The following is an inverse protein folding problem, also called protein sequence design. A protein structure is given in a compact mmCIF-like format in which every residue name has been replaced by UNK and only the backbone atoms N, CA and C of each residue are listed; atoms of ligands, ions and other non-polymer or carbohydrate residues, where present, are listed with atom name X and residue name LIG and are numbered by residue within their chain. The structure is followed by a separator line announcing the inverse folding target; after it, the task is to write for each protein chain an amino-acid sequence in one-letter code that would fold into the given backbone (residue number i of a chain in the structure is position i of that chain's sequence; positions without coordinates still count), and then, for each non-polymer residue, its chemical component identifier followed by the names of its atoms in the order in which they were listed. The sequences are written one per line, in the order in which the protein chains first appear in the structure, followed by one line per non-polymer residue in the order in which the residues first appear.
data_IF_713451611429
#
_entry.id   IF_713451611429
#
_cell.length_a   1.000
_cell.length_b   1.000
_cell.length_c   1.000
_cell.angle_alpha   90.00
_cell.angle_beta   90.00
_cell.angle_gamma   90.00
#
_symmetry.space_group_name_H-M   'P 1'
#
loop_
_entity.id
_entity.type
_entity.pdbx_description
1 polymer ?
#
# COMPACT_ATOMS: atom_id res chain seq x y z
N UNK A 1 8.06 -20.99 -1.30
CA UNK A 1 7.88 -19.28 -1.16
C UNK A 1 7.45 -18.65 -2.14
N UNK A 2 7.90 -18.56 -3.33
CA UNK A 2 7.58 -18.29 -4.69
C UNK A 2 6.25 -18.54 -5.16
N UNK A 3 5.99 -20.36 -4.79
CA UNK A 3 4.93 -21.09 -5.39
C UNK A 3 4.53 -20.73 -5.15
N UNK A 4 4.04 -20.70 -3.85
CA UNK A 4 3.23 -20.33 -3.08
C UNK A 4 1.95 -18.69 -3.04
N UNK A 5 3.19 -17.69 -3.18
CA UNK A 5 2.94 -16.44 -3.71
C UNK A 5 2.38 -15.99 -5.02
N UNK A 6 3.16 -17.23 -6.01
CA UNK A 6 2.10 -17.30 -7.36
C UNK A 6 0.91 -17.93 -7.33
N UNK A 7 0.39 -18.68 -6.29
CA UNK A 7 -0.86 -19.33 -6.65
C UNK A 7 -1.87 -18.47 -5.83
N UNK A 8 -1.58 -17.74 -4.56
CA UNK A 8 -2.12 -17.03 -4.07
C UNK A 8 -2.95 -15.97 -4.76
N UNK A 9 -1.45 -15.18 -6.03
CA UNK A 9 -1.47 -13.92 -6.12
C UNK A 9 -2.71 -14.45 -7.72
N UNK A 10 -2.42 -15.64 -8.50
CA UNK A 10 -3.44 -16.33 -9.64
C UNK A 10 -4.66 -16.04 -8.75
N UNK A 11 -5.01 -16.90 -7.58
CA UNK A 11 -6.34 -16.67 -7.29
C UNK A 11 -7.12 -15.50 -6.98
N UNK A 12 -5.95 -15.00 -6.40
CA UNK A 12 -6.68 -13.02 -6.05
C UNK A 12 -7.19 -12.24 -7.72
N UNK A 13 -6.26 -12.46 -7.85
CA UNK A 13 -6.31 -11.83 -9.52
C UNK A 13 -7.72 -12.59 -9.96
N UNK A 14 -8.25 -13.79 -10.12
CA UNK A 14 -9.24 -14.49 -10.58
C UNK A 14 -10.32 -13.82 -10.29
N UNK A 15 -10.58 -13.73 -8.92
CA UNK A 15 -11.44 -13.37 -7.88
C UNK A 15 -11.34 -11.81 -8.39
N UNK A 16 -10.54 -10.77 -8.06
CA UNK A 16 -10.80 -9.71 -8.38
C UNK A 16 -11.29 -9.25 -10.13
N UNK A 17 -10.92 -9.98 -11.48
CA UNK A 17 -11.86 -10.60 -12.41
C UNK A 17 -12.76 -10.07 -12.57
N UNK A 18 -13.49 -11.26 -11.93
CA UNK A 18 -14.82 -11.36 -12.01
C UNK A 18 -15.46 -10.06 -11.10
N UNK A 19 -14.72 -10.17 -10.20
CA UNK A 19 -15.53 -9.02 -8.81
C UNK A 19 -15.19 -7.72 -9.83
N UNK A 20 -14.64 -7.43 -10.43
CA UNK A 20 -14.31 -5.53 -11.23
C UNK A 20 -14.11 -4.66 -10.66
N UNK A 21 -13.06 -5.22 -9.20
CA UNK A 21 -13.14 -4.45 -8.03
C UNK A 21 -12.31 -2.69 -8.12
N UNK A 22 -13.40 -2.09 -8.34
CA UNK A 22 -12.14 -0.78 -8.42
C UNK A 22 -12.85 0.22 -7.23
N UNK A 23 -11.74 0.70 -6.47
CA UNK A 23 -12.44 1.96 -5.50
C UNK A 23 -12.76 3.02 -6.05
N UNK A 24 -12.49 3.99 -6.55
CA UNK A 24 -12.29 4.74 -7.61
C UNK A 24 -14.03 4.69 -8.18
N UNK A 25 -14.35 3.37 -8.75
CA UNK A 25 -15.43 2.93 -9.58
C UNK A 25 -16.69 2.91 -8.35
N UNK A 26 -16.08 2.38 -7.42
CA UNK A 26 -17.37 2.27 -5.99
C UNK A 26 -17.62 3.41 -5.47
N UNK A 27 -16.92 4.23 -5.40
CA UNK A 27 -16.99 5.84 -4.79
C UNK A 27 -17.83 6.43 -5.73
N UNK A 28 -17.58 6.38 -7.50
CA UNK A 28 -18.51 6.93 -8.08
C UNK A 28 -20.08 6.19 -8.25
N UNK A 29 -19.91 5.26 -8.49
CA UNK A 29 -21.23 4.58 -8.59
C UNK A 29 -21.79 5.25 -7.29
N UNK A 30 -21.56 5.41 -6.38
CA UNK A 30 -22.98 5.99 -5.14
C UNK A 30 -22.83 7.48 -5.31
N UNK A 31 -22.32 7.98 -6.13
CA UNK A 31 -22.60 9.36 -6.27
C UNK A 31 -23.31 9.58 -7.88
N UNK A 32 -23.18 8.36 -8.73
CA UNK A 32 -23.78 8.56 -10.00
C UNK A 32 -25.12 7.56 -10.00
N UNK A 33 -25.23 6.61 -9.62
CA UNK A 33 -26.43 5.83 -9.70
C UNK A 33 -27.29 5.98 -7.93
N UNK A 34 -26.47 6.38 -7.27
CA UNK A 34 -27.33 5.83 -5.72
C UNK A 34 -26.87 4.46 -5.27
N UNK A 35 -26.22 3.38 -6.04
CA UNK A 35 -25.77 2.44 -5.31
C UNK A 35 -24.93 2.06 -4.65
N UNK A 36 -25.03 1.39 -3.04
CA UNK A 36 -23.85 1.17 -2.03
C UNK A 36 -23.48 0.03 -2.25
N UNK A 37 -23.98 -0.69 -3.06
CA UNK A 37 -23.45 -1.98 -2.92
C UNK A 37 -22.31 -2.50 -3.18
N UNK A 38 -21.20 -2.17 -3.99
CA UNK A 38 -19.65 -2.25 -4.20
C UNK A 38 -19.34 -1.50 -3.00
N UNK A 39 -19.52 -0.42 -2.36
CA UNK A 39 -19.36 0.04 -1.07
C UNK A 39 -19.52 -0.48 0.15
N UNK A 40 -20.68 -1.79 0.17
CA UNK A 40 -21.14 -2.02 1.21
C UNK A 40 -19.87 -3.44 1.60
N UNK A 41 -19.49 -4.15 0.20
CA UNK A 41 -18.85 -4.91 -0.26
C UNK A 41 -16.91 -4.70 0.66
N UNK A 42 -16.72 -3.59 -0.25
CA UNK A 42 -15.61 -3.25 0.26
C UNK A 42 -15.34 -2.89 1.43
N UNK A 43 -16.17 -2.46 2.11
CA UNK A 43 -16.41 -1.97 3.98
C UNK A 43 -15.98 -3.59 4.37
N UNK A 44 -16.89 -4.77 3.80
CA UNK A 44 -17.10 -5.55 4.70
C UNK A 44 -15.16 -6.51 4.37
N UNK A 45 -14.80 -6.39 3.37
CA UNK A 45 -13.66 -6.77 2.93
C UNK A 45 -12.55 -6.12 4.11
N UNK A 46 -12.65 -5.00 4.39
CA UNK A 46 -11.55 -4.23 5.25
C UNK A 46 -11.57 -4.96 6.94
N UNK A 47 -12.96 -5.03 6.68
CA UNK A 47 -13.45 -5.12 8.40
C UNK A 47 -12.92 -6.74 8.55
N UNK A 48 -12.98 -7.55 7.64
CA UNK A 48 -12.52 -8.84 7.89
C UNK A 48 -11.23 -8.88 7.54
N UNK A 49 -10.67 -8.07 6.68
CA UNK A 49 -9.00 -8.27 6.77
C UNK A 49 -8.56 -7.49 8.38
N UNK A 50 -9.33 -5.87 8.53
CA UNK A 50 -8.61 -5.91 10.04
C UNK A 50 -8.25 -6.91 11.26
N UNK A 51 -9.61 -7.76 11.19
CA UNK A 51 -10.25 -8.88 12.52
C UNK A 51 -9.26 -10.00 12.38
N UNK A 52 -8.21 -10.28 10.57
CA UNK A 52 -7.90 -11.41 10.38
C UNK A 52 -6.00 -11.11 10.83
N UNK A 53 -6.29 -9.97 10.43
CA UNK A 53 -4.98 -9.49 10.98
C UNK A 53 -4.58 -9.04 12.46
N UNK A 54 -5.67 -8.94 13.34
CA UNK A 54 -5.38 -9.12 14.59
C UNK A 54 -5.54 -10.25 14.75
N UNK A 55 -6.27 -11.37 14.41
CA UNK A 55 -5.91 -12.68 15.14
C UNK A 55 -4.63 -13.40 14.84
N UNK A 56 -4.24 -13.08 13.28
CA UNK A 56 -2.35 -13.49 13.26
C UNK A 56 -1.38 -12.77 14.47
N UNK A 57 -1.54 -11.23 14.63
CA UNK A 57 -0.69 -11.03 15.46
C UNK A 57 -1.32 -11.67 17.02
N UNK A 58 -2.21 -11.91 17.71
CA UNK A 58 -2.24 -12.38 18.70
C UNK A 58 -1.98 -14.12 18.85
N UNK A 59 -2.00 -14.57 17.27
CA UNK A 59 -0.88 -15.93 17.58
C UNK A 59 0.27 -16.16 17.23
N UNK A 60 0.96 -14.47 17.79
CA UNK A 60 2.64 -14.45 17.73
C UNK A 60 3.52 -15.49 16.31
N UNK A 61 2.46 -15.05 15.32
CA UNK A 61 3.33 -16.04 13.86
C UNK A 61 3.49 -14.67 13.48
N UNK A 62 3.08 -13.53 13.54
CA UNK A 62 3.81 -12.05 13.03
C UNK A 62 3.83 -10.98 13.68
N UNK A 63 5.30 -10.85 14.21
CA UNK A 63 5.89 -9.52 15.31
C UNK A 63 5.37 -8.39 14.25
N UNK A 64 4.36 -7.31 14.62
CA UNK A 64 4.46 -5.98 14.35
C UNK A 64 5.53 -5.09 14.79
N UNK A 65 6.09 -4.66 13.65
CA UNK A 65 7.84 -3.79 13.62
C UNK A 65 6.55 -2.21 13.11
N UNK A 66 6.43 -1.44 14.38
CA UNK A 66 5.61 -0.17 14.58
C UNK A 66 6.78 0.82 13.82
N UNK A 67 6.89 1.04 12.71
CA UNK A 67 7.79 2.21 11.90
C UNK A 67 6.56 3.51 12.16
N UNK A 68 7.64 4.37 12.88
CA UNK A 68 6.68 5.71 13.19
C UNK A 68 6.00 6.19 11.63
N UNK A 69 4.59 6.56 11.28
CA UNK A 69 4.53 6.63 10.22
C UNK A 69 4.48 8.35 10.27
N UNK A 70 5.25 8.60 8.78
CA UNK A 70 5.36 10.28 8.92
C UNK A 70 4.29 10.82 8.52
N UNK A 71 3.27 11.52 8.76
CA UNK A 71 2.05 12.09 8.75
C UNK A 71 2.07 13.16 7.09
N UNK A 72 3.31 13.63 7.80
CA UNK A 72 3.27 14.81 6.43
C UNK A 72 3.68 14.00 4.81
N UNK A 73 4.45 12.99 5.13
CA UNK A 73 5.06 12.49 4.22
C UNK A 73 3.59 11.47 3.24
N UNK A 74 3.25 10.77 4.11
CA UNK A 74 1.91 10.49 3.99
C UNK A 74 0.81 11.06 3.29
N UNK A 75 0.65 12.18 3.58
CA UNK A 75 -0.45 12.79 3.09
C UNK A 75 -0.27 13.84 1.75
N UNK A 76 1.13 14.30 1.69
CA UNK A 76 1.87 14.72 0.16
C UNK A 76 1.58 13.39 -0.94
N UNK A 77 1.70 12.72 -0.25
CA UNK A 77 2.12 11.67 -1.10
C UNK A 77 1.31 10.75 -1.48
N UNK A 78 0.14 10.79 -0.57
CA UNK A 78 -1.22 10.01 -0.94
C UNK A 78 -2.07 11.44 -1.93
N UNK A 79 -1.99 12.54 -1.80
CA UNK A 79 -2.23 13.27 -2.83
C UNK A 79 -1.69 13.56 -4.07
N UNK A 80 -0.82 13.14 -4.56
CA UNK A 80 0.58 12.93 -5.51
C UNK A 80 -0.42 11.45 -6.60
N UNK A 81 -0.35 10.54 -5.42
CA UNK A 81 -0.59 9.15 -5.88
C UNK A 81 -2.19 9.52 -6.06
N UNK A 82 -3.01 9.85 -5.79
CA UNK A 82 -4.18 10.03 -6.09
C UNK A 82 -4.39 10.90 -7.22
N UNK A 83 -4.09 12.16 -7.46
CA UNK A 83 -3.57 12.91 -8.56
C UNK A 83 -3.13 12.00 -10.02
N UNK A 84 -2.29 11.27 -9.63
CA UNK A 84 -1.63 10.69 -10.55
C UNK A 84 -2.85 9.19 -11.14
N UNK A 85 -3.37 8.40 -9.76
CA UNK A 85 -4.23 7.54 -10.77
C UNK A 85 -5.63 8.28 -11.38
N UNK A 86 -6.37 9.42 -10.84
CA UNK A 86 -7.21 9.86 -11.78
C UNK A 86 -6.88 10.59 -13.15
N UNK A 87 -5.33 11.01 -13.28
CA UNK A 87 -5.02 11.08 -14.97
C UNK A 87 -4.79 10.14 -15.27
N UNK A 88 -4.54 8.87 -15.08
CA UNK A 88 -4.58 7.30 -15.48
C UNK A 88 -5.73 6.90 -15.64
N UNK A 89 -6.83 7.13 -15.55
CA UNK A 89 -8.53 6.80 -15.41
C UNK A 89 -8.40 5.33 -14.86
N UNK A 90 -7.61 4.94 -13.67
CA UNK A 90 -8.02 3.99 -13.23
C UNK A 90 -8.23 3.37 -11.32
N UNK A 91 -7.55 2.76 -11.18
CA UNK A 91 -7.22 2.40 -9.40
C UNK A 91 -6.14 1.70 -9.40
N UNK A 92 -5.67 1.51 -8.27
CA UNK A 92 -4.34 0.54 -7.92
C UNK A 92 -4.71 -0.93 -8.41
N UNK A 93 -5.45 -1.23 -8.05
CA UNK A 93 -6.05 -2.63 -8.42
C UNK A 93 -6.59 -2.86 -9.51
N UNK A 94 -7.66 -1.96 -10.00
CA UNK A 94 -7.69 -1.90 -11.47
C UNK A 94 -7.06 -2.19 -12.34
N UNK A 95 -5.56 -1.40 -12.70
CA UNK A 95 -4.44 -1.22 -13.15
C UNK A 95 -4.13 -2.96 -13.65
N UNK A 96 -4.22 -3.45 -12.53
CA UNK A 96 -3.42 -4.51 -12.10
C UNK A 96 -4.22 -6.19 -13.41
N UNK A 97 -5.26 -6.24 -12.90
CA UNK A 97 -5.73 -7.38 -13.54
C UNK A 97 -6.55 -6.72 -14.80
N UNK A 98 -6.74 -5.37 -15.33
CA UNK A 98 -7.00 -5.10 -16.94
C UNK A 98 -6.01 -5.07 -17.63
N UNK A 99 -4.43 -4.98 -17.16
CA UNK A 99 -3.15 -5.53 -17.81
C UNK A 99 -3.43 -6.86 -18.37
N UNK A 100 -3.99 -8.01 -17.37
CA UNK A 100 -4.34 -9.13 -17.91
C UNK A 100 -5.52 -9.46 -18.92
N UNK A 101 -6.34 -8.48 -18.88
CA UNK A 101 -7.34 -8.37 -20.10
C UNK A 101 -6.29 -7.69 -21.56
N UNK A 102 -5.58 -7.35 -21.52
CA UNK A 102 -4.91 -6.73 -22.72
C UNK A 102 -4.88 -5.64 -22.90
N UNK A 103 -5.99 -4.71 -22.22
CA UNK A 103 -5.89 -2.88 -22.34
C UNK A 103 -4.31 -2.27 -22.09
N UNK A 104 -4.07 -2.19 -23.23
CA UNK A 104 -2.72 -0.98 -23.84
C UNK A 104 -2.78 -0.37 -22.41
N UNK A 105 -3.50 0.41 -22.38
CA UNK A 105 -3.55 1.83 -21.44
C UNK A 105 -3.06 1.69 -20.02
N UNK A 106 -3.31 0.22 -19.80
CA UNK A 106 -3.31 -0.13 -18.09
C UNK A 106 -1.73 -0.80 -17.74
N UNK A 107 -1.03 -1.07 -19.14
CA UNK A 107 0.59 -1.34 -19.03
C UNK A 107 1.21 -0.68 -18.95
N UNK A 108 0.80 1.06 -19.97
CA UNK A 108 1.79 2.18 -19.20
C UNK A 108 1.10 2.50 -17.98
N UNK A 109 0.06 2.26 -17.72
CA UNK A 109 -0.06 3.03 -15.82
C UNK A 109 0.46 2.03 -15.45
N UNK A 110 0.99 0.80 -15.36
CA UNK A 110 1.95 0.24 -14.78
C UNK A 110 3.07 -0.11 -14.66
N UNK A 111 3.72 0.66 -16.10
CA UNK A 111 5.36 1.04 -15.63
C UNK A 111 5.39 2.19 -15.22
N UNK A 112 4.76 2.93 -15.47
CA UNK A 112 4.90 4.14 -14.71
C UNK A 112 4.67 4.12 -12.96
N UNK A 113 3.22 3.27 -12.52
CA UNK A 113 3.73 3.22 -11.22
C UNK A 113 4.73 2.48 -10.63
N UNK A 114 5.22 1.07 -11.35
CA UNK A 114 6.07 0.51 -10.99
C UNK A 114 7.28 1.53 -11.04
N UNK A 115 7.62 2.63 -12.09
CA UNK A 115 9.01 3.57 -11.85
C UNK A 115 8.91 4.28 -10.70
N UNK A 116 7.64 5.01 -10.72
CA UNK A 116 7.04 6.05 -9.32
C UNK A 116 7.60 5.19 -8.41
N UNK A 117 7.40 4.40 -8.06
CA UNK A 117 7.42 3.52 -7.01
C UNK A 117 9.35 3.36 -6.83
N UNK A 118 10.08 2.79 -7.93
CA UNK A 118 11.71 2.38 -7.58
C UNK A 118 12.33 3.83 -7.77
N UNK A 119 11.39 5.09 -8.19
CA UNK A 119 12.12 6.38 -7.32
C UNK A 119 12.20 6.68 -6.45
N UNK A 120 10.75 6.52 -5.66
CA UNK A 120 10.50 6.98 -4.57
C UNK A 120 11.11 5.58 -3.41
N UNK A 121 11.77 4.54 -4.13
CA UNK A 121 12.35 3.98 -2.91
C UNK A 121 13.79 3.38 -2.88
N UNK A 122 14.21 3.84 -4.14
CA UNK A 122 15.44 4.13 -4.07
C UNK A 122 16.48 5.33 -5.11
N UNK A 123 15.48 6.31 -5.17
CA UNK A 123 15.84 7.07 -6.38
C UNK A 123 16.54 8.78 -5.53
N UNK A 124 16.82 9.84 -5.53
CA UNK A 124 17.38 10.66 -4.96
C UNK A 124 17.03 11.57 -4.01
N UNK A 125 15.64 11.00 -3.60
CA UNK A 125 14.49 11.74 -3.21
C UNK A 125 14.44 10.64 -1.47
N UNK A 126 15.16 9.94 -1.52
CA UNK A 126 15.76 9.10 -0.27
C UNK A 126 16.05 9.70 1.13
N UNK A 127 16.37 10.90 0.64
CA UNK A 127 17.23 11.79 1.77
C UNK A 127 15.98 12.64 2.29
N UNK A 128 14.55 12.76 1.80
CA UNK A 128 13.80 13.28 2.28
C UNK A 128 12.64 12.32 3.53
N UNK A 129 13.77 11.01 3.76
CA UNK A 129 13.05 10.02 5.23
C UNK A 129 13.72 10.89 6.47
N UNK A 130 14.72 11.97 6.31
CA UNK A 130 15.27 12.41 7.33
C UNK A 130 14.26 13.73 8.22
N UNK A 131 13.83 13.82 7.23
CA UNK A 131 13.07 15.19 8.04
C UNK A 131 11.56 14.99 8.18
N UNK A 132 10.69 13.58 8.12
CA UNK A 132 9.98 12.64 8.79
C UNK A 132 10.30 12.10 9.35
N UNK A 133 10.92 11.92 9.85
CA UNK A 133 11.70 11.43 11.49
C UNK A 133 12.20 11.84 12.09
N UNK A 134 12.56 13.50 11.93
CA UNK A 134 13.05 14.33 13.08
C UNK A 134 11.97 14.75 13.63
N UNK A 135 10.46 15.26 12.84
CA UNK A 135 9.61 15.44 13.86
C UNK A 135 9.03 14.63 14.65
N UNK A 136 8.77 13.11 14.41
CA UNK A 136 8.14 12.57 15.11
C UNK A 136 9.03 11.53 15.84
N UNK A 137 10.16 11.62 16.29
CA UNK A 137 11.11 11.35 17.15
C UNK A 137 11.09 12.76 18.59
N UNK A 138 10.85 13.54 18.39
CA UNK A 138 10.18 14.54 19.39
C UNK A 138 8.83 14.27 19.91
N UNK A 139 8.19 13.44 19.48
CA UNK A 139 6.80 13.09 19.79
C UNK A 139 7.04 11.64 20.53
N UNK A 140 8.04 10.76 20.13
CA UNK A 140 8.45 9.29 20.89
C UNK A 140 9.39 10.00 22.33
N UNK A 141 9.71 11.37 22.28
CA UNK A 141 10.52 11.47 23.56
C UNK A 141 9.38 12.35 24.78
N UNK A 142 8.02 11.97 24.21
CA UNK A 142 6.95 12.32 25.23
C UNK A 142 6.58 10.61 25.62
N UNK A 143 6.68 9.74 25.46
CA UNK A 143 6.53 8.19 26.36
C UNK A 143 7.95 8.11 26.01
N UNK A 144 8.35 7.11 27.64
CA UNK A 144 9.68 7.10 27.23
C UNK A 144 10.33 5.99 27.14
N UNK A 145 11.86 5.89 26.59
CA UNK A 145 12.55 5.10 27.07
C UNK A 145 13.20 4.27 26.00
N UNK A 146 13.94 4.44 25.41
CA UNK A 146 14.93 3.73 24.42
C UNK A 146 15.39 4.11 23.16
N UNK A 147 16.27 4.16 22.54
CA UNK A 147 16.74 5.38 21.33
C UNK A 147 17.36 3.82 20.73
N UNK A 148 16.75 4.23 19.44
CA UNK A 148 17.34 2.92 18.29
C UNK A 148 18.62 4.03 17.49
N UNK A 149 19.51 3.41 17.28
CA UNK A 149 20.88 3.71 16.51
C UNK A 149 20.20 4.35 14.92
N UNK A 150 20.06 5.70 14.04
CA UNK A 150 19.77 5.68 13.32
C UNK A 150 20.11 5.63 11.90
N UNK A 151 20.50 4.25 11.57
CA UNK A 151 21.17 3.84 10.82
C UNK A 151 20.47 2.72 9.45
N UNK A 152 19.16 2.22 9.96
CA UNK A 152 18.91 0.88 9.15
C UNK A 152 17.19 1.63 8.50
N UNK A 153 17.32 2.59 7.69
CA UNK A 153 16.43 2.81 6.88
C UNK A 153 15.86 1.58 5.91
N UNK A 154 15.16 0.62 5.62
CA UNK A 154 14.89 -0.78 5.09
C UNK A 154 15.63 -1.34 4.14
N UNK A 155 16.61 -2.52 5.32
CA UNK A 155 17.30 -3.14 4.71
C UNK A 155 15.71 -4.70 4.40
N UNK A 156 15.57 -5.20 3.80
CA UNK A 156 14.64 -6.13 3.73
C UNK A 156 15.37 -7.07 4.65
N UNK A 157 13.84 -7.56 5.55
CA UNK A 157 14.40 -8.45 6.57
C UNK A 157 15.44 -10.01 6.31
N UNK A 158 15.73 -9.89 5.01
CA UNK A 158 17.29 -11.15 5.05
C UNK A 158 18.43 -10.26 5.15
N UNK A 159 18.30 -9.07 5.49
CA UNK A 159 19.39 -8.48 5.74
C UNK A 159 19.66 -8.20 7.13
N UNK A 160 19.55 -9.37 7.70
CA UNK A 160 19.72 -8.94 9.47
C UNK A 160 21.17 -9.50 9.51
N UNK A 161 22.22 -8.43 9.09
CA UNK A 161 23.63 -8.37 9.40
C UNK A 161 24.04 -7.13 9.07
N UNK A 162 24.17 -6.17 9.96
CA UNK A 162 24.65 -5.13 10.48
C UNK A 162 25.96 -5.16 11.69
N UNK A 163 27.06 -5.46 11.03
CA UNK A 163 28.13 -5.39 12.21
C UNK A 163 28.36 -3.33 12.25
#
# INVERSE_FOLDING_TARGET
MVLTGLLVGALLGLVMQRGRFCVTGAFRDVWLSGSTRWLTAFGLVIALHAVGYLALTATGVVAPEVDPLPLGAAAVGGLVFGAGIIAAGGCATGTYYRAGEGLVGSWFALIFFALSAAVMKYGPLAGGCTVGHGMVATAQLSWGGGAPPARCCWAPTWARACS
#
